data_IF_747440422723
#
_entry.id   IF_747440422723
#
_cell.length_a   1.000
_cell.length_b   1.000
_cell.length_c   1.000
_cell.angle_alpha   90.00
_cell.angle_beta   90.00
_cell.angle_gamma   90.00
#
_symmetry.space_group_name_H-M   'P 1'
#
loop_
_entity.id
_entity.type
_entity.pdbx_description
1 polymer ?
#
# COMPACT_ATOMS: atom_id res chain seq x y z
N UNK A 1 15.97 10.79 6.56
CA UNK A 1 14.87 10.66 5.64
C UNK A 1 15.77 9.53 4.78
N UNK A 2 15.39 8.40 4.53
CA UNK A 2 16.29 7.43 3.83
C UNK A 2 15.72 6.55 2.92
N UNK A 3 16.00 6.27 1.28
CA UNK A 3 14.93 5.21 0.65
C UNK A 3 15.37 4.08 1.27
N UNK A 4 14.54 2.91 0.96
CA UNK A 4 14.31 1.49 1.45
C UNK A 4 14.12 0.83 0.35
N UNK A 5 14.37 -0.63 0.88
CA UNK A 5 14.12 -1.51 -0.67
C UNK A 5 13.00 -1.99 -0.42
N UNK A 6 12.02 -1.40 -1.35
CA UNK A 6 10.81 -2.60 -1.35
C UNK A 6 10.70 -3.97 -2.09
N UNK A 7 10.30 -4.33 -1.27
CA UNK A 7 9.88 -5.62 -1.29
C UNK A 7 9.05 -6.48 -2.67
N UNK A 8 9.06 -7.02 -3.39
CA UNK A 8 8.93 -7.98 -4.39
C UNK A 8 7.97 -8.90 -4.37
N UNK A 9 6.67 -9.38 -4.96
CA UNK A 9 6.16 -10.66 -5.17
C UNK A 9 7.25 -11.40 -5.82
N UNK A 10 7.83 -12.72 -5.34
CA UNK A 10 7.09 -13.79 -4.66
C UNK A 10 7.59 -13.78 -3.30
N UNK A 11 8.06 -12.69 -2.50
CA UNK A 11 8.45 -12.87 -1.50
C UNK A 11 7.47 -13.30 0.00
N UNK A 12 7.92 -13.95 0.54
CA UNK A 12 6.93 -14.33 1.53
C UNK A 12 6.25 -13.52 2.39
N UNK A 13 7.53 -12.39 2.59
CA UNK A 13 7.15 -11.33 3.59
C UNK A 13 6.08 -11.03 3.36
N UNK A 14 5.63 -10.02 2.16
CA UNK A 14 4.32 -9.54 1.42
C UNK A 14 3.08 -10.29 2.37
N UNK A 15 3.45 -11.47 2.72
CA UNK A 15 1.90 -12.10 3.25
C UNK A 15 1.70 -12.26 4.40
N UNK A 16 2.76 -11.52 5.45
CA UNK A 16 2.28 -11.53 6.71
C UNK A 16 1.42 -10.51 7.41
N UNK A 17 0.47 -10.86 8.27
CA UNK A 17 -0.14 -9.90 8.68
C UNK A 17 0.69 -9.08 9.89
N UNK A 18 0.58 -7.73 9.12
CA UNK A 18 1.00 -6.62 10.16
C UNK A 18 0.29 -6.60 11.71
N UNK A 19 1.12 -6.34 12.20
CA UNK A 19 0.82 -6.30 13.69
C UNK A 19 0.68 -4.72 14.37
N UNK A 20 -0.20 -3.97 14.78
CA UNK A 20 -0.87 -2.64 15.53
C UNK A 20 0.48 -2.05 16.08
N UNK A 21 0.61 -0.46 16.13
CA UNK A 21 0.95 0.08 16.84
C UNK A 21 1.18 0.18 18.12
N UNK A 22 1.81 0.31 19.01
CA UNK A 22 1.15 0.57 20.45
C UNK A 22 1.02 2.62 20.41
N UNK A 23 2.19 3.37 19.99
CA UNK A 23 2.04 4.62 19.92
C UNK A 23 2.73 5.11 18.85
N UNK A 24 2.59 6.18 18.84
CA UNK A 24 3.37 7.19 17.30
C UNK A 24 4.68 7.98 18.31
N UNK A 25 5.72 7.48 18.15
CA UNK A 25 6.91 8.00 18.13
C UNK A 25 7.89 8.40 17.47
N UNK A 26 9.13 8.71 17.78
CA UNK A 26 10.14 9.47 16.84
C UNK A 26 10.11 8.05 15.66
N UNK A 27 10.64 6.71 16.68
CA UNK A 27 10.61 5.51 15.47
C UNK A 27 9.60 5.86 14.52
N UNK A 28 8.15 5.58 14.78
CA UNK A 28 6.82 5.41 13.92
C UNK A 28 7.41 6.77 13.40
N UNK A 29 7.69 7.94 13.21
CA UNK A 29 7.40 9.26 12.51
C UNK A 29 9.04 8.85 11.46
N UNK A 30 9.93 8.04 11.68
CA UNK A 30 11.34 8.37 11.08
C UNK A 30 10.98 6.90 10.08
N UNK A 31 10.23 6.06 10.53
CA UNK A 31 9.67 4.99 9.41
C UNK A 31 8.50 5.35 8.13
N UNK A 32 7.94 6.39 8.87
CA UNK A 32 6.97 6.84 7.92
C UNK A 32 7.56 8.09 7.27
N UNK A 33 8.77 8.67 7.75
CA UNK A 33 9.30 9.51 6.14
C UNK A 33 9.78 8.93 5.54
N UNK A 34 10.58 7.83 5.60
CA UNK A 34 11.73 6.93 4.92
C UNK A 34 10.56 6.58 3.98
N UNK A 35 9.48 5.60 4.93
CA UNK A 35 8.50 4.92 3.51
C UNK A 35 7.77 6.43 2.63
N UNK A 36 7.72 7.30 3.03
CA UNK A 36 6.96 8.47 1.89
C UNK A 36 8.62 8.57 1.05
N UNK A 37 9.18 8.90 1.81
CA UNK A 37 10.78 9.18 0.36
C UNK A 37 11.06 8.22 -0.68
N UNK A 38 10.86 6.79 0.14
CA UNK A 38 10.98 5.66 -0.89
C UNK A 38 9.60 5.14 -1.75
N UNK A 39 8.65 6.46 -1.41
CA UNK A 39 7.04 5.82 -2.47
C UNK A 39 7.51 6.94 -3.43
N UNK A 40 7.86 8.45 -3.39
CA UNK A 40 8.19 9.49 -4.16
C UNK A 40 9.09 8.84 -4.78
N UNK A 41 10.21 7.91 -4.86
CA UNK A 41 11.57 7.96 -5.39
C UNK A 41 10.93 6.99 -6.66
N UNK A 42 10.22 5.94 -6.09
CA UNK A 42 9.23 4.71 -6.95
C UNK A 42 8.62 5.12 -7.57
N UNK A 43 8.41 6.64 -7.72
CA UNK A 43 6.73 6.87 -8.10
C UNK A 43 5.63 6.70 -7.96
N UNK A 44 5.28 6.28 -7.05
CA UNK A 44 4.14 5.65 -5.95
C UNK A 44 3.44 6.83 -5.72
N UNK A 45 1.69 6.13 -5.33
CA UNK A 45 1.47 6.80 -5.04
C UNK A 45 0.71 6.22 -3.52
N UNK A 46 0.89 5.44 -3.06
CA UNK A 46 0.89 4.59 -2.00
C UNK A 46 1.94 3.60 -1.52
N UNK A 47 1.98 3.38 -0.24
CA UNK A 47 3.06 2.70 0.12
C UNK A 47 2.61 2.00 1.55
N UNK A 48 2.62 0.54 2.00
CA UNK A 48 2.74 0.17 3.48
C UNK A 48 4.02 -0.67 4.04
N UNK A 49 3.82 -0.31 5.44
CA UNK A 49 5.12 -1.07 5.74
C UNK A 49 5.62 -2.11 5.75
N UNK A 50 4.95 -2.99 5.22
CA UNK A 50 5.66 -4.15 5.19
C UNK A 50 6.21 -4.98 4.00
N UNK A 51 6.10 -3.55 2.57
CA UNK A 51 6.54 -3.71 1.41
C UNK A 51 8.06 -3.10 1.81
N UNK A 52 8.12 -2.59 3.07
CA UNK A 52 9.67 -2.42 3.19
C UNK A 52 10.17 -3.04 4.19
N UNK A 53 9.70 -4.03 4.65
CA UNK A 53 9.82 -4.79 5.39
C UNK A 53 9.75 -4.94 7.07
N UNK A 54 8.55 -3.96 7.17
CA UNK A 54 8.41 -3.48 8.11
C UNK A 54 7.11 -3.96 8.37
N UNK A 55 6.68 -5.32 9.29
CA UNK A 55 5.24 -6.01 9.82
C UNK A 55 4.31 -5.18 10.75
N UNK A 56 4.12 -3.87 10.50
CA UNK A 56 3.68 -3.06 11.34
C UNK A 56 2.34 -1.98 10.74
N UNK A 57 1.54 -1.66 11.27
CA UNK A 57 0.69 -1.07 10.84
C UNK A 57 0.25 -0.26 10.26
N UNK A 58 0.94 0.59 9.45
CA UNK A 58 1.54 1.76 8.62
C UNK A 58 1.58 1.98 7.06
N UNK A 59 0.65 3.08 6.99
CA UNK A 59 1.02 3.47 5.33
C UNK A 59 1.27 4.89 5.30
N UNK A 60 1.73 5.11 4.15
CA UNK A 60 1.80 6.59 3.99
C UNK A 60 1.22 6.40 2.40
N UNK A 61 0.51 7.69 2.09
CA UNK A 61 0.07 8.05 0.22
C UNK A 61 0.24 9.50 0.03
N UNK A 62 0.11 9.53 -0.79
CA UNK A 62 -0.39 10.88 -1.81
C UNK A 62 -0.72 10.90 -2.86
N UNK A 63 -1.79 11.34 -3.33
CA UNK A 63 -2.78 10.94 -4.89
C UNK A 63 -2.62 12.41 -5.37
N UNK A 64 -1.94 13.23 -4.42
CA UNK A 64 -2.09 14.42 -4.98
C UNK A 64 -1.42 14.36 -6.96
N UNK A 65 -1.67 14.81 -7.72
CA UNK A 65 -1.47 15.07 -9.28
C UNK A 65 -0.06 16.41 -9.61
N UNK A 66 -0.21 17.15 -8.61
CA UNK A 66 0.94 18.07 -9.11
C UNK A 66 1.83 17.84 -7.85
N UNK A 67 3.30 17.84 -8.48
CA UNK A 67 4.41 17.51 -8.16
C UNK A 67 4.94 18.88 -7.42
N UNK A 68 4.41 20.36 -7.15
CA UNK A 68 4.54 21.37 -6.54
C UNK A 68 3.41 21.63 -5.31
N UNK A 69 2.61 20.87 -5.39
CA UNK A 69 1.49 20.26 -4.11
C UNK A 69 1.51 19.08 -3.99
N UNK A 70 2.80 19.12 -3.06
CA UNK A 70 2.52 17.15 -2.07
C UNK A 70 1.46 17.13 -1.04
N UNK A 71 0.60 16.28 -1.19
CA UNK A 71 -0.36 16.12 0.18
C UNK A 71 -0.50 14.61 0.59
N UNK A 72 0.66 15.07 1.52
CA UNK A 72 1.22 13.33 1.91
C UNK A 72 -0.03 13.36 2.96
N UNK A 73 -0.54 11.89 3.11
CA UNK A 73 -0.92 11.37 4.34
C UNK A 73 -0.83 10.47 4.85
N UNK A 74 -0.97 10.14 6.27
CA UNK A 74 -0.01 9.18 6.80
C UNK A 74 -1.28 8.33 7.91
N UNK A 75 -1.38 7.39 7.95
CA UNK A 75 -2.52 6.27 8.48
C UNK A 75 -1.81 5.20 9.19
N UNK A 76 -1.50 5.20 10.82
CA UNK A 76 -1.02 4.41 11.50
C UNK A 76 -2.44 3.86 12.08
N UNK A 77 -2.90 2.25 12.37
CA UNK A 77 -3.37 1.58 12.62
C UNK A 77 -5.03 1.94 12.17
N UNK A 78 -4.64 2.02 10.56
CA UNK A 78 -5.83 2.24 10.34
C UNK A 78 -7.19 1.14 10.45
N UNK A 79 -8.49 1.58 10.70
CA UNK A 79 -9.12 0.30 10.71
C UNK A 79 -10.75 0.87 9.65
N UNK A 80 -10.72 0.19 8.44
CA UNK A 80 -12.69 0.68 8.34
C UNK A 80 -13.58 0.32 9.35
N UNK A 81 -14.43 1.19 9.02
CA UNK A 81 -15.57 1.56 9.60
C UNK A 81 -16.77 1.41 9.26
N UNK A 82 -16.75 1.89 7.78
CA UNK A 82 -17.68 1.83 6.72
C UNK A 82 -17.60 1.59 5.71
N UNK A 83 -17.99 0.77 4.72
CA UNK A 83 -17.86 0.52 3.05
C UNK A 83 -19.38 0.38 2.70
N UNK A 84 -19.30 1.21 1.51
CA UNK A 84 -20.50 1.36 0.74
C UNK A 84 -20.56 0.26 -0.27
N UNK A 85 -21.70 -0.17 -0.31
CA UNK A 85 -22.16 -1.57 -1.09
C UNK A 85 -21.89 -1.29 -2.44
N UNK A 86 -22.10 -0.17 -3.31
CA UNK A 86 -21.63 0.78 -4.27
C UNK A 86 -20.18 0.02 -4.39
N UNK A 87 -20.01 -0.91 -6.10
CA UNK A 87 -18.50 -0.71 -6.09
C UNK A 87 -17.79 0.31 -7.50
N UNK A 88 -16.72 0.52 -7.31
CA UNK A 88 -16.07 1.29 -8.58
C UNK A 88 -15.19 1.02 -9.15
N UNK A 89 -14.76 0.39 -10.21
CA UNK A 89 -13.79 -0.23 -11.03
C UNK A 89 -12.27 1.05 -11.24
N UNK A 90 -11.25 0.37 -10.59
CA UNK A 90 -10.01 1.23 -11.58
C UNK A 90 -8.70 0.72 -11.82
N UNK A 91 -7.92 0.50 -12.66
CA UNK A 91 -6.93 0.17 -12.98
C UNK A 91 -6.01 -0.10 -11.44
N UNK A 92 -5.43 -0.65 -11.08
CA UNK A 92 -4.15 -0.96 -9.67
C UNK A 92 -3.64 -1.62 -10.19
N UNK A 93 -2.30 -0.92 -9.94
CA UNK A 93 -0.79 -1.92 -9.84
C UNK A 93 0.28 -1.56 -8.33
N UNK A 94 0.69 -1.65 -8.15
CA UNK A 94 1.78 -2.05 -7.00
C UNK A 94 3.15 -1.59 -6.90
N UNK A 95 3.84 -1.27 -6.26
CA UNK A 95 5.44 -1.27 -6.38
C UNK A 95 5.91 -2.61 -5.69
N UNK A 96 5.19 -3.09 -5.30
CA UNK A 96 5.52 -4.67 -5.34
C UNK A 96 5.08 -5.99 -6.33
N UNK A 97 4.95 -5.35 -7.45
CA UNK A 97 3.94 -6.21 -8.35
C UNK A 97 4.30 -5.39 -9.48
N UNK A 98 5.77 -5.04 -9.87
CA UNK A 98 6.01 -4.14 -11.02
C UNK A 98 6.10 -4.61 -11.88
N UNK A 99 5.69 -3.33 -12.93
CA UNK A 99 4.88 -3.52 -14.45
C UNK A 99 3.93 -4.50 -14.73
N UNK A 100 3.12 -4.59 -13.27
CA UNK A 100 1.42 -5.28 -13.60
C UNK A 100 0.39 -4.54 -12.90
N UNK A 101 -0.53 -4.65 -14.19
CA UNK A 101 -1.78 -3.89 -13.46
C UNK A 101 -2.95 -4.44 -14.03
N UNK A 102 -4.11 -4.31 -13.18
CA UNK A 102 -5.13 -5.67 -13.50
C UNK A 102 -6.48 -4.24 -13.28
N UNK A 103 -7.98 -4.27 -13.86
CA UNK A 103 -9.12 -3.56 -13.09
C UNK A 103 -9.13 -4.63 -11.78
N UNK A 104 -9.40 -3.87 -10.97
CA UNK A 104 -10.10 -4.65 -9.10
C UNK A 104 -10.98 -3.49 -8.99
N UNK A 105 -12.58 -4.51 -8.46
CA UNK A 105 -13.77 -3.72 -8.29
C UNK A 105 -13.32 -3.84 -6.53
N UNK A 106 -13.56 -2.21 -6.05
CA UNK A 106 -13.62 -1.84 -4.78
C UNK A 106 -14.81 -0.74 -4.42
N UNK A 107 -15.54 -1.24 -2.65
CA UNK A 107 -16.40 -0.90 -2.37
C UNK A 107 -15.60 0.83 -2.56
N UNK A 108 -17.16 2.03 -3.47
CA UNK A 108 -16.54 3.01 -4.00
C UNK A 108 -15.96 3.94 -3.15
N UNK A 109 -16.61 3.77 -1.87
CA UNK A 109 -16.46 4.76 -0.45
C UNK A 109 -16.17 3.73 0.93
N UNK A 110 -15.80 4.39 1.80
CA UNK A 110 -15.30 4.16 2.80
C UNK A 110 -14.70 5.30 4.07
N UNK A 111 -14.97 5.16 5.15
CA UNK A 111 -14.77 5.70 5.83
C UNK A 111 -13.67 4.97 6.83
N UNK A 112 -12.44 5.15 7.14
CA UNK A 112 -11.46 5.02 8.05
C UNK A 112 -10.71 5.60 9.47
N UNK A 113 -10.91 4.34 10.42
CA UNK A 113 -10.49 5.57 11.73
C UNK A 113 -8.99 5.38 11.39
N UNK A 114 -7.65 6.15 12.21
CA UNK A 114 -6.50 5.98 12.08
C UNK A 114 -6.15 7.17 13.15
N UNK A 115 -4.78 6.46 13.25
CA UNK A 115 -3.62 7.41 13.77
C UNK A 115 -2.80 8.45 12.70
N UNK A 116 -3.17 10.04 13.11
CA UNK A 116 -1.79 10.70 12.26
C UNK A 116 -0.57 10.71 12.55
N UNK A 117 0.08 11.17 11.49
CA UNK A 117 1.88 11.81 12.22
C UNK A 117 2.25 11.88 13.19
N UNK A 118 1.25 12.28 13.56
CA UNK A 118 1.51 12.80 15.30
C UNK A 118 0.70 11.77 16.51
N UNK A 119 0.18 11.19 15.99
CA UNK A 119 -0.84 10.08 16.89
C UNK A 119 -1.96 10.82 17.28
N UNK A 120 -2.80 11.42 16.75
CA UNK A 120 -3.86 11.67 17.10
C UNK A 120 -5.15 10.99 16.06
N UNK A 121 -5.98 10.74 16.78
CA UNK A 121 -7.18 10.19 16.02
C UNK A 121 -8.05 11.04 15.20
N UNK A 122 -8.10 10.39 13.90
CA UNK A 122 -8.91 10.62 12.77
C UNK A 122 -9.56 9.89 12.07
N UNK A 123 -10.20 10.41 11.22
CA UNK A 123 -11.46 9.78 10.92
C UNK A 123 -11.66 10.22 9.10
N UNK A 124 -11.27 9.53 8.05
CA UNK A 124 -11.43 9.57 7.09
C UNK A 124 -12.48 9.28 6.57
N UNK A 125 -13.02 9.64 5.44
CA UNK A 125 -14.70 9.97 4.12
C UNK A 125 -13.98 9.74 3.01
N UNK A 126 -13.61 8.52 2.55
CA UNK A 126 -12.75 8.54 1.59
C UNK A 126 -13.47 8.26 0.00
N UNK A 127 -13.78 8.54 -1.00
CA UNK A 127 -14.51 8.16 -2.11
C UNK A 127 -13.33 8.12 -3.33
N UNK A 128 -13.69 7.80 -4.42
CA UNK A 128 -13.16 8.00 -5.80
C UNK A 128 -11.26 7.37 -5.41
N UNK A 129 -10.59 7.71 -6.22
CA UNK A 129 -8.77 7.12 -6.04
C UNK A 129 -8.46 6.95 -4.81
N UNK A 130 -9.08 7.91 -3.88
CA UNK A 130 -8.30 8.19 -2.50
C UNK A 130 -9.09 6.66 -1.62
N UNK A 131 -10.58 6.41 -1.50
CA UNK A 131 -10.70 5.52 -1.53
C UNK A 131 -10.30 4.04 -1.85
N UNK A 132 -9.87 3.86 -3.56
CA UNK A 132 -9.43 2.83 -4.15
C UNK A 132 -8.02 2.44 -3.43
N UNK A 133 -7.06 3.73 -3.40
CA UNK A 133 -5.73 3.26 -2.71
C UNK A 133 -5.79 3.11 -1.07
N UNK A 134 -6.61 3.89 -0.03
CA UNK A 134 -6.51 3.54 1.27
C UNK A 134 -6.68 1.99 1.11
N UNK A 135 -8.01 1.36 0.49
CA UNK A 135 -8.35 -0.03 0.68
C UNK A 135 -7.13 -0.79 0.43
N UNK A 136 -6.38 -0.54 -1.00
CA UNK A 136 -5.25 -1.25 -1.25
C UNK A 136 -4.11 -1.45 -0.45
N UNK A 137 -3.80 -0.41 -0.35
CA UNK A 137 -3.00 -0.47 1.23
C UNK A 137 -3.19 -0.78 2.23
N UNK A 138 -4.24 -1.35 2.64
CA UNK A 138 -5.18 -2.13 3.62
C UNK A 138 -4.99 -3.25 3.85
N UNK A 139 -5.22 -3.67 2.41
CA UNK A 139 -4.87 -4.95 2.37
C UNK A 139 -3.32 -5.68 2.45
N UNK A 140 -2.50 -4.89 2.27
CA UNK A 140 -1.32 -5.26 3.00
C UNK A 140 -0.80 -5.55 4.10
N UNK A 141 -1.87 -5.59 4.58
CA UNK A 141 -1.84 -4.91 6.48
C UNK A 141 -2.40 -6.11 6.61
N UNK A 142 -2.95 -7.28 5.69
CA UNK A 142 -3.68 -8.65 6.07
C UNK A 142 -2.64 -9.33 5.10
N UNK A 143 -2.09 -8.88 4.57
CA UNK A 143 -1.46 -10.04 3.55
C UNK A 143 -1.80 -10.26 2.13
N UNK A 144 -2.67 -9.11 1.66
CA UNK A 144 -3.38 -9.72 0.45
C UNK A 144 -2.63 -8.58 -0.77
N UNK A 145 -2.59 -8.67 -1.79
CA UNK A 145 -1.98 -8.00 -3.04
C UNK A 145 -3.33 -7.89 -3.74
N UNK A 146 -3.49 -7.03 -4.71
CA UNK A 146 -4.62 -6.59 -6.12
C UNK A 146 -4.65 -7.93 -6.78
N UNK A 147 -3.74 -8.72 -6.85
CA UNK A 147 -3.57 -9.76 -7.71
C UNK A 147 -4.44 -11.00 -7.41
N UNK A 148 -4.32 -10.99 -5.72
CA UNK A 148 -5.64 -11.95 -5.65
C UNK A 148 -7.00 -11.78 -5.89
N UNK A 149 -7.56 -10.76 -6.35
CA UNK A 149 -8.61 -10.51 -7.11
C UNK A 149 -9.15 -10.92 -8.14
N UNK A 150 -7.65 -11.73 -8.46
CA UNK A 150 -8.02 -11.40 -10.34
C UNK A 150 -8.04 -13.49 -10.20
N UNK A 151 -8.70 -13.73 -11.78
CA UNK A 151 -8.95 -15.54 -11.71
C UNK A 151 -7.23 -16.03 -11.68
N UNK A 152 -7.22 -17.27 -11.14
CA UNK A 152 -5.83 -18.07 -10.65
C UNK A 152 -5.10 -18.08 -11.57
N UNK A 153 -5.24 -18.22 -12.66
CA UNK A 153 -4.93 -18.00 -13.92
C UNK A 153 -3.78 -17.17 -14.33
N UNK A 154 -4.75 -15.92 -14.08
CA UNK A 154 -4.33 -14.73 -14.43
C UNK A 154 -3.26 -14.17 -13.23
N UNK A 155 -3.01 -14.64 -11.80
CA UNK A 155 -2.51 -14.53 -10.77
C UNK A 155 -1.28 -14.76 -11.39
N UNK A 156 -1.52 -16.50 -11.57
CA UNK A 156 -0.12 -17.73 -11.55
C UNK A 156 0.72 -16.90 -13.03
N UNK A 157 0.14 -16.79 -13.93
CA UNK A 157 0.85 -15.84 -15.40
C UNK A 157 1.82 -14.87 -14.51
N UNK A 158 1.13 -13.71 -13.69
CA UNK A 158 2.02 -12.73 -13.28
C UNK A 158 3.23 -12.88 -12.44
N UNK A 159 2.69 -13.95 -11.80
CA UNK A 159 3.54 -14.34 -10.46
C UNK A 159 5.22 -15.31 -11.26
N UNK A 160 4.61 -15.66 -12.05
CA UNK A 160 5.76 -16.41 -12.94
C UNK A 160 6.49 -15.61 -13.83
N UNK A 161 5.67 -14.11 -14.57
CA UNK A 161 6.50 -13.22 -14.67
C UNK A 161 7.61 -12.72 -14.26
N UNK A 162 6.76 -12.23 -13.01
CA UNK A 162 7.98 -11.68 -11.62
C UNK A 162 8.75 -12.50 -11.01
N UNK A 163 8.82 -13.98 -11.26
CA UNK A 163 9.90 -15.12 -10.89
C UNK A 163 11.36 -14.97 -11.53
N UNK A 164 10.96 -15.05 -13.58
CA UNK A 164 11.58 -14.57 -14.39
C UNK A 164 12.58 -13.84 -14.11
N UNK A 165 11.63 -12.30 -13.86
CA UNK A 165 12.65 -11.09 -13.79
C UNK A 165 13.28 -11.02 -13.00
N UNK A 166 13.20 -11.69 -12.02
CA UNK A 166 14.19 -11.78 -10.33
C UNK A 166 15.10 -12.91 -10.66
N UNK A 167 14.70 -13.53 -11.72
CA UNK A 167 16.26 -14.61 -11.47
C UNK A 167 16.62 -14.30 -12.75
N UNK A 168 16.62 -13.54 -13.93
CA UNK A 168 17.08 -12.75 -14.39
C UNK A 168 18.14 -11.86 -13.65
N UNK A 169 17.83 -10.71 -12.91
CA UNK A 169 18.53 -9.94 -12.36
C UNK A 169 19.34 -10.09 -11.39
N UNK A 170 19.36 -11.68 -10.80
CA UNK A 170 20.29 -12.30 -10.07
C UNK A 170 21.35 -12.36 -10.96
N UNK A 171 21.34 -13.20 -12.27
CA UNK A 171 22.12 -13.38 -13.04
C UNK A 171 22.86 -12.10 -13.95
N UNK A 172 22.17 -11.39 -14.02
CA UNK A 172 23.09 -10.05 -14.61
C UNK A 172 23.49 -9.33 -13.03
#
# INVERSE_FOLDING_TARGET
MAIRTIITEPNKLLRQISKPVNSVGKEEQKLMDDMLETMYDANGIGLAAIQVGVPKRIIVMDISKNESKKEPRYFVNPVIKNKDPEKATYEEGCLSVPNQFAEIDRPSKCEVEYLDYDGEKKLLKADGLLATCIQHEMDHLEGILFIDYLSKLKRSMIIKKLSKLKSTSVEA
#
